data_IF_361141406816
#
_entry.id   IF_361141406816
#
_cell.length_a   1.000
_cell.length_b   1.000
_cell.length_c   1.000
_cell.angle_alpha   90.00
_cell.angle_beta   90.00
_cell.angle_gamma   90.00
#
_symmetry.space_group_name_H-M   'P 1'
#
loop_
_entity.id
_entity.type
_entity.pdbx_description
1 polymer ?
#
# COMPACT_ATOMS: atom_id res chain seq x y z
N UNK A 1 -32.85 14.24 54.75
CA UNK A 1 -32.71 14.38 53.91
C UNK A 1 -30.95 14.87 53.50
N UNK A 2 -30.56 14.29 52.35
CA UNK A 2 -29.49 14.87 51.47
C UNK A 2 -28.79 13.88 50.77
N UNK A 3 -29.03 13.68 49.54
CA UNK A 3 -28.57 12.14 48.84
C UNK A 3 -27.70 13.26 47.94
N UNK A 4 -26.03 12.77 47.52
CA UNK A 4 -25.26 13.20 47.31
C UNK A 4 -25.02 12.42 45.70
N UNK A 5 -25.26 12.88 44.76
CA UNK A 5 -25.19 12.21 43.26
C UNK A 5 -23.64 12.79 43.08
N UNK A 6 -22.49 11.57 42.79
CA UNK A 6 -21.84 11.45 42.25
C UNK A 6 -21.55 11.38 40.63
N UNK A 7 -21.54 12.33 39.76
CA UNK A 7 -22.00 11.78 38.33
C UNK A 7 -20.74 11.64 37.67
N UNK A 8 -21.24 10.70 37.06
CA UNK A 8 -19.52 9.99 36.25
C UNK A 8 -19.38 10.40 35.04
N UNK A 9 -18.52 11.16 34.83
CA UNK A 9 -18.60 12.48 33.63
C UNK A 9 -17.36 11.19 32.08
N UNK A 10 -18.01 10.46 31.45
CA UNK A 10 -17.31 9.49 30.63
C UNK A 10 -17.24 10.91 29.56
N UNK A 11 -15.24 10.68 29.39
CA UNK A 11 -14.36 11.40 28.21
C UNK A 11 -14.76 10.50 27.02
N UNK A 12 -15.48 10.65 26.25
CA UNK A 12 -15.15 10.00 25.13
C UNK A 12 -14.34 10.43 23.78
N UNK A 13 -12.64 9.81 23.79
CA UNK A 13 -11.54 10.39 22.85
C UNK A 13 -12.11 10.06 21.91
N UNK A 14 -12.77 10.68 21.16
CA UNK A 14 -12.68 9.98 19.25
C UNK A 14 -11.22 9.99 18.85
N UNK A 15 -10.88 9.42 18.75
CA UNK A 15 -9.31 8.98 18.31
C UNK A 15 -9.83 8.89 16.53
N UNK A 16 -9.31 9.97 16.21
CA UNK A 16 -9.39 9.60 14.66
C UNK A 16 -8.74 8.91 13.75
N UNK A 17 -9.24 7.86 13.35
CA UNK A 17 -8.42 7.22 12.73
C UNK A 17 -7.70 7.48 11.66
N UNK A 18 -6.31 7.77 11.38
CA UNK A 18 -5.81 8.11 9.88
C UNK A 18 -6.62 7.84 8.69
N UNK A 19 -6.69 8.48 7.61
CA UNK A 19 -7.16 7.91 6.77
C UNK A 19 -6.11 7.02 5.99
N UNK A 20 -6.11 5.75 5.92
CA UNK A 20 -4.88 4.72 5.34
C UNK A 20 -4.98 4.98 3.48
N UNK A 21 -4.04 5.34 3.33
CA UNK A 21 -3.81 5.41 1.66
C UNK A 21 -4.22 3.79 1.21
N UNK A 22 -5.38 3.84 0.27
CA UNK A 22 -5.32 2.29 -0.38
C UNK A 22 -4.10 2.33 -1.13
N UNK A 23 -3.61 1.09 -0.98
CA UNK A 23 -2.22 0.27 -2.28
C UNK A 23 -3.15 0.07 -3.59
N UNK A 24 -2.27 0.76 -4.60
CA UNK A 24 -2.28 0.73 -6.23
C UNK A 24 -1.58 -0.52 -6.80
N UNK A 25 -1.97 -0.93 -7.93
CA UNK A 25 -1.21 -1.62 -8.30
C UNK A 25 -1.02 -1.27 -9.50
N UNK A 26 0.23 -0.24 -10.33
CA UNK A 26 0.36 -0.44 -11.32
C UNK A 26 1.22 -1.16 -12.61
N UNK A 27 0.13 -1.65 -13.25
CA UNK A 27 0.95 -2.32 -14.74
C UNK A 27 0.85 -1.79 -16.10
N UNK A 28 1.89 -1.54 -16.50
CA UNK A 28 2.05 -0.90 -17.84
C UNK A 28 2.77 -1.61 -18.27
N UNK A 29 2.31 -1.77 -19.95
CA UNK A 29 2.68 -1.88 -21.39
C UNK A 29 2.65 -1.62 -22.36
N UNK A 30 3.82 -1.01 -22.93
CA UNK A 30 4.55 0.05 -23.94
C UNK A 30 5.87 -0.57 -24.77
N UNK A 31 5.54 0.66 -25.95
CA UNK A 31 7.17 1.16 -26.25
C UNK A 31 7.30 2.31 -26.32
N UNK A 32 8.87 2.29 -25.90
CA UNK A 32 9.78 3.40 -25.77
C UNK A 32 10.85 3.96 -27.08
N UNK A 33 11.38 4.50 -27.16
CA UNK A 33 12.30 4.71 -28.21
C UNK A 33 13.47 3.17 -28.01
N UNK A 34 13.61 3.18 -26.95
CA UNK A 34 14.93 1.80 -27.01
C UNK A 34 13.81 0.54 -26.72
N UNK A 35 12.85 0.74 -27.59
CA UNK A 35 12.42 -1.22 -27.70
C UNK A 35 10.85 -0.80 -26.53
N UNK A 36 10.26 -2.60 -26.65
CA UNK A 36 9.18 -2.80 -25.94
C UNK A 36 9.69 -2.44 -24.19
N UNK A 37 8.72 -2.02 -23.44
CA UNK A 37 8.88 -1.91 -22.12
C UNK A 37 7.60 -2.05 -21.11
N UNK A 38 7.88 -3.13 -20.22
CA UNK A 38 6.87 -3.53 -19.52
C UNK A 38 7.18 -3.19 -17.80
N UNK A 39 6.06 -2.47 -17.15
CA UNK A 39 6.42 -2.35 -15.61
C UNK A 39 5.53 -2.45 -14.91
N UNK A 40 5.52 -3.49 -13.64
CA UNK A 40 3.96 -3.96 -13.07
C UNK A 40 4.80 -3.23 -11.37
N UNK A 41 4.27 -2.45 -11.03
CA UNK A 41 5.12 -1.64 -9.21
C UNK A 41 3.58 -1.43 -8.46
N UNK A 42 3.83 -1.10 -7.32
CA UNK A 42 3.02 -0.39 -6.24
C UNK A 42 3.45 0.67 -5.49
N UNK A 43 2.11 1.53 -5.92
CA UNK A 43 2.52 2.85 -4.98
C UNK A 43 0.82 2.84 -3.76
N UNK A 44 0.82 3.78 -3.02
CA UNK A 44 -0.18 4.11 -2.52
C UNK A 44 -0.70 5.37 -3.30
N UNK A 45 -2.28 5.58 -3.01
CA UNK A 45 -3.45 6.23 -3.48
C UNK A 45 -3.28 7.54 -3.54
N UNK A 46 -2.43 8.14 -2.62
CA UNK A 46 -2.18 9.39 -2.47
C UNK A 46 -0.69 9.35 -1.47
N UNK A 47 0.34 8.93 -2.21
CA UNK A 47 1.56 8.72 -1.70
C UNK A 47 2.02 10.59 -1.89
N UNK A 48 3.64 10.29 -1.08
CA UNK A 48 4.13 11.86 -0.94
C UNK A 48 5.18 11.40 -1.76
N UNK A 49 5.40 12.36 -2.89
CA UNK A 49 6.44 12.19 -4.08
C UNK A 49 8.12 12.46 -3.10
N UNK A 50 8.88 11.99 -3.43
CA UNK A 50 10.53 12.28 -3.28
C UNK A 50 10.44 13.62 -3.96
N UNK A 51 10.49 13.76 -4.69
CA UNK A 51 10.72 15.14 -5.46
C UNK A 51 9.35 15.57 -6.19
N UNK A 52 9.40 17.19 -6.37
CA UNK A 52 8.57 17.63 -7.19
C UNK A 52 9.24 18.70 -8.05
N UNK A 53 8.58 18.59 -8.94
CA UNK A 53 8.94 19.68 -10.58
C UNK A 53 7.98 20.56 -10.93
N UNK A 54 8.51 22.16 -10.77
CA UNK A 54 7.21 22.56 -11.39
C UNK A 54 7.87 24.24 -12.22
N UNK A 55 8.90 23.79 -12.91
CA UNK A 55 9.27 25.18 -13.76
C UNK A 55 8.74 25.84 -14.37
N UNK A 56 7.31 25.76 -14.44
CA UNK A 56 6.20 26.37 -14.78
C UNK A 56 6.00 26.18 -16.38
N UNK A 57 5.51 27.31 -17.35
CA UNK A 57 5.00 26.45 -18.57
C UNK A 57 3.74 25.36 -18.82
N UNK A 58 3.07 25.34 -17.49
CA UNK A 58 2.00 24.04 -17.43
C UNK A 58 2.86 22.78 -17.92
N UNK A 59 4.18 22.81 -16.99
CA UNK A 59 4.86 21.54 -16.95
C UNK A 59 4.92 20.99 -15.79
N UNK A 60 4.84 20.04 -15.09
CA UNK A 60 3.96 19.56 -13.80
C UNK A 60 4.62 18.18 -13.60
N UNK A 61 5.45 17.69 -12.66
CA UNK A 61 5.73 16.23 -12.13
C UNK A 61 6.36 15.76 -11.06
N UNK A 62 6.29 15.05 -10.58
CA UNK A 62 6.47 13.96 -8.96
C UNK A 62 6.99 12.83 -9.65
N UNK A 63 7.83 12.48 -8.62
CA UNK A 63 9.22 11.65 -8.81
C UNK A 63 8.98 10.93 -7.42
N UNK A 64 9.15 9.68 -7.80
CA UNK A 64 9.49 8.55 -6.84
C UNK A 64 10.52 7.75 -6.79
N UNK A 65 11.83 7.80 -5.84
CA UNK A 65 12.59 6.84 -6.11
C UNK A 65 12.67 5.72 -5.55
N UNK A 66 13.88 4.73 -6.17
CA UNK A 66 14.15 3.39 -5.40
C UNK A 66 12.21 2.82 -5.65
N UNK A 67 11.63 2.60 -6.44
CA UNK A 67 10.56 1.69 -6.58
C UNK A 67 11.08 0.39 -6.82
N UNK A 68 10.44 -0.16 -5.70
CA UNK A 68 10.49 -1.95 -6.08
C UNK A 68 9.40 -2.19 -7.43
N UNK A 69 9.54 -3.35 -8.38
CA UNK A 69 8.60 -3.88 -8.99
C UNK A 69 8.91 -5.27 -9.80
N UNK A 70 8.38 -5.42 -11.27
CA UNK A 70 8.76 -6.02 -12.26
C UNK A 70 9.15 -4.91 -13.36
N UNK A 71 10.10 -5.28 -14.31
CA UNK A 71 10.42 -4.07 -15.18
C UNK A 71 11.00 -5.29 -16.10
N UNK A 72 10.51 -5.03 -16.99
CA UNK A 72 10.90 -6.24 -18.45
C UNK A 72 11.07 -7.50 -18.09
N UNK A 73 10.62 -7.77 -17.12
CA UNK A 73 10.34 -9.63 -16.21
C UNK A 73 11.43 -10.27 -15.30
N UNK A 74 11.94 -8.53 -15.22
CA UNK A 74 13.40 -9.04 -13.89
C UNK A 74 12.56 -8.08 -12.80
N UNK A 75 12.54 -8.89 -11.76
CA UNK A 75 12.43 -8.33 -10.25
C UNK A 75 13.34 -6.79 -9.78
N UNK A 76 13.33 -6.17 -9.80
CA UNK A 76 14.50 -5.21 -9.70
C UNK A 76 13.68 -3.52 -8.90
N UNK A 77 14.06 -2.61 -8.57
CA UNK A 77 14.31 -1.34 -8.39
C UNK A 77 14.50 -0.50 -9.78
N UNK A 78 13.29 0.55 -9.70
CA UNK A 78 13.72 1.16 -10.54
C UNK A 78 14.29 2.51 -9.87
N UNK A 79 14.93 2.83 -10.55
CA UNK A 79 15.82 4.60 -9.94
C UNK A 79 14.77 5.05 -9.68
N UNK A 80 13.82 6.12 -10.89
CA UNK A 80 12.73 6.40 -10.68
C UNK A 80 11.80 5.98 -11.78
N UNK A 81 10.71 6.13 -10.90
CA UNK A 81 9.12 6.46 -11.56
C UNK A 81 8.57 7.88 -11.43
N UNK A 82 8.32 8.34 -12.61
CA UNK A 82 7.73 10.22 -12.63
C UNK A 82 6.51 9.83 -13.37
N UNK A 83 5.47 10.91 -12.82
CA UNK A 83 4.44 11.10 -13.19
C UNK A 83 4.04 12.77 -13.52
N UNK A 84 3.44 12.92 -14.69
CA UNK A 84 3.50 14.08 -15.28
C UNK A 84 2.22 14.76 -15.54
N UNK A 85 2.34 16.25 -15.47
CA UNK A 85 0.78 17.04 -16.01
C UNK A 85 1.19 17.89 -17.36
N UNK A 86 0.47 18.27 -18.07
CA UNK A 86 0.51 19.29 -19.25
C UNK A 86 1.00 18.70 -20.37
N UNK A 87 2.36 19.67 -20.79
CA UNK A 87 2.72 19.06 -22.02
C UNK A 87 4.66 18.46 -21.88
N UNK A 88 4.46 18.07 -20.68
CA UNK A 88 5.55 17.08 -21.05
C UNK A 88 5.61 15.86 -20.19
N UNK A 89 6.52 14.41 -20.10
CA UNK A 89 6.17 13.42 -19.84
C UNK A 89 4.99 13.19 -19.06
N UNK A 90 3.91 12.58 -19.19
CA UNK A 90 2.81 11.80 -18.09
C UNK A 90 2.98 10.90 -17.35
N UNK A 91 4.24 9.81 -17.90
CA UNK A 91 4.34 9.17 -17.11
C UNK A 91 6.17 8.23 -17.72
N UNK A 92 7.10 8.33 -17.00
CA UNK A 92 8.51 8.39 -17.19
C UNK A 92 8.80 7.05 -16.35
N UNK A 93 9.88 6.04 -16.90
CA UNK A 93 10.60 5.18 -16.14
C UNK A 93 12.15 5.04 -16.45
N UNK A 94 12.95 5.01 -15.09
CA UNK A 94 14.31 4.99 -15.37
C UNK A 94 14.71 3.61 -14.66
N UNK A 95 14.76 2.64 -15.02
CA UNK A 95 15.21 1.29 -14.44
C UNK A 95 16.67 0.70 -15.51
N UNK A 96 17.53 -0.59 -14.49
CA UNK A 96 18.43 -1.05 -15.18
C UNK A 96 18.01 -1.91 -16.24
N UNK A 97 17.00 -2.86 -16.10
CA UNK A 97 16.35 -3.90 -16.87
C UNK A 97 15.31 -2.80 -18.06
N UNK A 98 14.86 -1.78 -17.51
CA UNK A 98 13.56 -0.57 -18.65
C UNK A 98 14.78 0.54 -18.70
N UNK A 99 15.69 0.40 -18.70
CA UNK A 99 16.33 1.74 -19.41
C UNK A 99 15.43 2.85 -19.35
N UNK A 100 15.96 3.85 -19.70
CA UNK A 100 15.01 5.46 -19.87
C UNK A 100 13.67 5.25 -20.71
N UNK A 101 12.61 5.24 -20.33
CA UNK A 101 11.69 5.23 -21.24
C UNK A 101 10.57 7.09 -20.32
N UNK A 102 9.53 7.19 -21.52
CA UNK A 102 9.26 8.59 -21.68
C UNK A 102 8.18 8.16 -22.23
N UNK A 103 6.87 8.59 -21.76
CA UNK A 103 5.60 8.36 -22.77
C UNK A 103 4.89 9.88 -22.30
N UNK A 104 4.30 9.93 -23.65
CA UNK A 104 3.38 11.57 -23.67
C UNK A 104 2.01 10.81 -23.42
N UNK A 105 0.84 11.45 -22.96
CA UNK A 105 -0.60 10.49 -22.97
C UNK A 105 -1.26 11.38 -21.49
N UNK A 106 -2.02 10.25 -20.90
CA UNK A 106 -3.09 11.18 -20.18
C UNK A 106 -2.35 11.06 -18.37
N UNK A 107 -3.13 11.98 -18.10
CA UNK A 107 -2.79 12.94 -16.84
C UNK A 107 -2.92 11.93 -15.97
N UNK A 108 -2.27 11.09 -14.91
CA UNK A 108 -2.59 9.49 -14.28
C UNK A 108 -3.30 9.92 -12.65
N UNK A 109 -3.21 11.30 -12.25
CA UNK A 109 -2.75 11.76 -10.96
C UNK A 109 -3.78 13.18 -11.28
N UNK A 110 -4.45 13.48 -9.73
CA UNK A 110 -5.06 14.91 -9.89
C UNK A 110 -5.12 15.39 -8.55
N UNK A 111 -5.14 16.41 -7.87
CA UNK A 111 -4.64 16.61 -6.21
C UNK A 111 -3.11 17.78 -6.59
N UNK A 112 -2.44 18.18 -5.78
CA UNK A 112 -1.34 18.87 -5.67
C UNK A 112 -0.05 18.22 -6.27
N UNK A 113 1.02 18.70 -6.70
CA UNK A 113 2.28 17.82 -6.36
C UNK A 113 2.58 17.32 -5.15
N UNK A 114 2.41 17.92 -4.41
CA UNK A 114 2.94 17.16 -2.55
C UNK A 114 1.96 16.51 -2.42
N UNK A 115 0.66 15.95 -2.59
CA UNK A 115 -0.11 15.12 -2.62
C UNK A 115 -0.86 15.07 -3.77
N UNK A 116 -0.57 14.22 -4.35
CA UNK A 116 -1.00 13.68 -5.74
C UNK A 116 -2.06 13.07 -5.33
N UNK A 117 -2.99 12.11 -5.90
CA UNK A 117 -4.06 11.48 -5.53
C UNK A 117 -4.33 10.76 -7.36
N UNK A 118 -3.76 9.04 -7.21
CA UNK A 118 -4.07 8.20 -8.36
C UNK A 118 -5.46 7.72 -8.17
N UNK A 119 -6.23 7.78 -9.52
CA UNK A 119 -7.44 6.66 -9.48
C UNK A 119 -6.82 5.47 -10.42
N UNK A 120 -7.72 4.02 -9.68
CA UNK A 120 -7.95 3.03 -10.62
C UNK A 120 -8.64 3.49 -11.79
N UNK A 121 -8.31 2.70 -12.46
CA UNK A 121 -8.72 2.94 -14.41
C UNK A 121 -7.24 2.89 -15.03
N UNK A 122 -7.72 2.84 -16.57
CA UNK A 122 -6.71 2.57 -17.42
C UNK A 122 -6.28 3.75 -18.73
N UNK A 123 -5.23 4.25 -18.22
CA UNK A 123 -4.73 5.44 -19.01
C UNK A 123 -3.90 5.04 -20.56
N UNK A 124 -3.93 6.07 -21.44
CA UNK A 124 -3.40 5.70 -22.41
C UNK A 124 -2.76 6.56 -22.64
N UNK A 125 -1.07 6.34 -23.16
CA UNK A 125 0.25 6.83 -23.87
C UNK A 125 0.48 7.04 -24.95
N UNK A 126 0.27 7.88 -26.10
CA UNK A 126 0.59 8.01 -27.16
C UNK A 126 1.23 9.29 -27.19
N UNK A 127 2.87 9.47 -27.58
CA UNK A 127 3.82 10.26 -27.96
C UNK A 127 4.24 10.32 -29.78
N UNK A 128 5.28 11.37 -29.63
CA UNK A 128 5.75 10.68 -31.44
C UNK A 128 6.37 9.68 -31.69
N UNK A 129 6.72 9.18 -30.39
CA UNK A 129 8.09 8.23 -30.61
C UNK A 129 8.11 6.78 -29.17
N UNK A 130 6.56 6.47 -28.65
CA UNK A 130 6.25 5.89 -27.86
C UNK A 130 5.46 5.76 -27.97
N UNK A 131 4.56 4.36 -27.00
CA UNK A 131 2.81 4.51 -26.82
C UNK A 131 3.06 3.35 -25.91
N UNK A 132 1.84 3.24 -24.91
CA UNK A 132 1.56 2.40 -24.54
C UNK A 132 0.16 2.21 -24.03
N UNK A 133 0.05 1.54 -22.55
CA UNK A 133 -1.45 1.77 -21.96
C UNK A 133 -1.03 0.81 -19.94
N UNK A 134 -1.53 2.25 -19.64
CA UNK A 134 -1.23 2.13 -17.91
C UNK A 134 -2.49 1.52 -17.45
N UNK A 135 -2.38 0.34 -16.67
CA UNK A 135 -3.81 -0.25 -15.55
C UNK A 135 -3.96 0.14 -14.42
N UNK A 136 -4.26 1.13 -13.35
CA UNK A 136 -4.22 0.77 -12.42
C UNK A 136 -5.18 0.33 -11.70
N UNK A 137 -5.06 -0.90 -10.69
CA UNK A 137 -5.94 -1.39 -10.18
C UNK A 137 -5.92 -1.46 -8.28
N UNK A 138 -7.02 -1.50 -7.45
CA UNK A 138 -6.51 -1.46 -6.37
C UNK A 138 -5.44 -2.87 -5.40
N UNK A 139 -5.43 -2.81 -5.01
CA UNK A 139 -4.49 -4.19 -4.17
C UNK A 139 -5.41 -4.71 -3.26
N UNK A 140 -6.44 -5.31 -3.69
CA UNK A 140 -7.12 -6.82 -2.62
C UNK A 140 -6.35 -6.46 -1.81
N UNK A 141 -5.58 -6.31 -1.25
CA UNK A 141 -4.90 -6.82 0.23
C UNK A 141 -5.62 -7.12 1.22
N UNK A 142 -6.64 -8.61 0.99
CA UNK A 142 -6.93 -9.64 1.67
C UNK A 142 -6.27 -9.73 3.11
N UNK A 143 -6.51 -8.95 3.57
CA UNK A 143 -5.70 -8.79 5.18
C UNK A 143 -5.87 -10.64 5.54
N UNK A 144 -5.08 -11.40 5.78
CA UNK A 144 -5.00 -12.81 6.22
C UNK A 144 -4.99 -12.58 7.86
N UNK A 145 -6.16 -11.80 8.15
CA UNK A 145 -6.83 -11.97 9.33
C UNK A 145 -7.16 -13.17 9.63
N UNK A 146 -6.51 -13.71 10.39
CA UNK A 146 -5.99 -15.48 11.17
C UNK A 146 -8.03 -15.44 11.42
N UNK A 147 -8.56 -16.31 10.54
CA UNK A 147 -10.48 -16.15 10.66
C UNK A 147 -10.87 -16.57 12.14
N UNK A 148 -11.82 -15.88 12.94
CA UNK A 148 -12.10 -16.33 13.66
C UNK A 148 -12.07 -17.64 14.52
N UNK A 149 -12.45 -17.93 13.29
CA UNK A 149 -11.76 -20.12 14.06
C UNK A 149 -10.54 -20.37 14.64
N UNK A 150 -9.45 -19.63 13.85
CA UNK A 150 -8.30 -19.70 13.89
C UNK A 150 -7.59 -19.52 15.29
N UNK A 151 -8.39 -18.05 15.91
CA UNK A 151 -8.74 -17.19 17.36
C UNK A 151 -9.22 -18.87 18.31
N UNK A 152 -10.17 -19.26 17.71
CA UNK A 152 -11.18 -20.14 19.02
C UNK A 152 -9.91 -21.13 18.48
N UNK A 153 -9.26 -22.13 18.09
CA UNK A 153 -8.76 -22.88 18.09
C UNK A 153 -7.44 -22.80 18.44
N UNK A 154 -6.80 -21.69 18.67
CA UNK A 154 -5.45 -21.04 19.48
C UNK A 154 -6.15 -20.94 20.75
N UNK A 155 -7.02 -20.56 21.41
CA UNK A 155 -7.65 -20.27 22.59
C UNK A 155 -8.33 -22.23 23.05
N UNK A 156 -8.83 -22.87 22.20
CA UNK A 156 -8.76 -24.68 22.94
C UNK A 156 -7.67 -24.84 22.88
N UNK A 157 -6.72 -25.03 22.10
CA UNK A 157 -5.34 -25.14 22.12
C UNK A 157 -4.36 -25.03 23.59
N UNK A 158 -4.51 -23.77 24.09
CA UNK A 158 -3.57 -22.92 25.53
C UNK A 158 -4.53 -23.60 26.33
N UNK A 159 -6.32 -23.57 26.04
CA UNK A 159 -7.19 -23.96 27.26
C UNK A 159 -6.93 -25.62 27.64
N UNK A 160 -6.69 -26.22 26.35
CA UNK A 160 -6.55 -28.20 27.29
C UNK A 160 -4.93 -28.01 27.36
N UNK A 161 -4.24 -26.96 27.19
CA UNK A 161 -2.90 -27.55 27.94
C UNK A 161 -3.07 -26.78 29.47
N UNK A 162 -4.23 -25.70 29.55
CA UNK A 162 -3.70 -25.42 31.08
C UNK A 162 -4.67 -26.00 32.02
N UNK A 163 -5.33 -27.06 31.18
CA UNK A 163 -6.60 -28.04 32.16
C UNK A 163 -5.34 -29.57 32.05
N UNK A 164 -4.94 -29.92 30.93
CA UNK A 164 -3.84 -30.84 31.51
C UNK A 164 -2.88 -30.84 32.70
N UNK A 165 -2.37 -29.43 32.55
CA UNK A 165 -1.35 -28.97 33.50
C UNK A 165 -1.64 -29.14 35.33
N UNK A 166 -2.80 -28.33 35.16
CA UNK A 166 -3.88 -28.47 36.70
C UNK A 166 -4.13 -29.76 37.08
N UNK A 167 -4.79 -30.93 36.52
CA UNK A 167 -5.29 -32.42 36.74
C UNK A 167 -3.97 -33.10 37.77
N UNK A 168 -2.61 -32.24 37.20
CA UNK A 168 -1.14 -33.19 37.70
C UNK A 168 -1.23 -32.52 39.10
N UNK A 169 -1.09 -31.73 39.43
CA UNK A 169 -1.28 -31.16 40.88
C UNK A 169 -1.53 -31.46 42.17
N UNK A 170 -3.30 -32.05 41.61
CA UNK A 170 -3.85 -32.82 42.59
C UNK A 170 -3.56 -34.18 43.16
N UNK A 171 -2.52 -34.51 43.76
CA UNK A 171 -2.16 -35.51 44.23
C UNK A 171 -2.88 -35.30 46.28
N UNK A 172 -3.35 -36.10 46.65
CA UNK A 172 -3.66 -36.16 47.84
C UNK A 172 -2.84 -36.37 48.87
N UNK A 173 -2.36 -35.90 50.23
CA UNK A 173 -1.62 -35.78 50.80
C UNK A 173 -1.87 -37.47 51.62
N UNK A 174 -0.80 -38.22 51.80
CA UNK A 174 -1.03 -39.55 52.89
C UNK A 174 -0.98 -39.22 53.60
N UNK A 175 -2.21 -39.37 54.45
CA UNK A 175 -2.10 -39.28 56.18
C UNK A 175 -1.54 -40.40 56.47
N UNK A 176 -0.82 -40.77 57.68
CA UNK A 176 -0.40 -42.00 58.15
C UNK A 176 -1.14 -41.75 59.22
N UNK A 177 -2.09 -42.88 59.51
CA UNK A 177 -2.35 -43.04 60.99
C UNK A 177 -1.57 -44.48 61.81
N UNK A 178 -1.47 -43.54 63.21
CA UNK A 178 -1.00 -44.31 64.14
C UNK A 178 -2.07 -44.17 65.15
#
# INVERSE_FOLDING_TARGET
MRILLMGLVALTTTAASPASAALLMFDFTGRGLGGPVAATFQLDSNPVPDMTNDPGFGIQQIFFNNVPGVFNGNAETATTIAFGKGLAAQFQILGTSAGFAQFGGDEVFSGTLDKPIFRAGTYNFTGLFSSGTLTISEVDVAAAVPEPASWLTMILGFGLVGVAVRRRVAAPAVGFAA
#
